data_IF_960621178015
#
_entry.id   IF_960621178015
#
_cell.length_a   1.000
_cell.length_b   1.000
_cell.length_c   1.000
_cell.angle_alpha   90.00
_cell.angle_beta   90.00
_cell.angle_gamma   90.00
#
_symmetry.space_group_name_H-M   'P 1'
#
loop_
_entity.id
_entity.type
_entity.pdbx_description
1 polymer ?
#
# COMPACT_ATOMS: atom_id res chain seq x y z
N UNK A 1 0.75 8.97 -31.21
CA UNK A 1 -0.32 9.57 -32.43
C UNK A 1 -1.29 10.44 -31.05
N UNK A 2 -0.70 11.48 -31.09
CA UNK A 2 -1.78 12.55 -30.90
C UNK A 2 -2.81 12.62 -31.12
N UNK A 3 -3.81 12.81 -31.03
CA UNK A 3 -5.15 13.11 -31.31
C UNK A 3 -5.13 14.25 -30.47
N UNK A 4 -5.38 15.68 -30.86
CA UNK A 4 -5.76 16.72 -30.67
C UNK A 4 -6.98 17.27 -30.19
N UNK A 5 -8.22 16.13 -31.06
CA UNK A 5 -9.90 16.73 -30.37
C UNK A 5 -9.79 15.73 -29.72
N UNK A 6 -9.12 15.00 -29.07
CA UNK A 6 -8.98 14.39 -27.57
C UNK A 6 -8.78 15.41 -26.26
N UNK A 7 -9.78 16.39 -25.54
CA UNK A 7 -9.56 17.15 -24.56
C UNK A 7 -9.64 16.13 -23.27
N UNK A 8 -8.41 16.21 -22.48
CA UNK A 8 -8.41 15.61 -21.13
C UNK A 8 -7.69 16.52 -20.36
N UNK A 9 -8.04 16.73 -18.75
CA UNK A 9 -7.52 17.14 -17.63
C UNK A 9 -7.49 16.22 -16.57
N UNK A 10 -6.32 16.61 -15.36
CA UNK A 10 -6.08 16.24 -14.36
C UNK A 10 -6.27 17.50 -13.23
N UNK A 11 -7.04 17.28 -12.43
CA UNK A 11 -7.35 18.01 -11.54
C UNK A 11 -7.70 17.30 -10.46
N UNK A 12 -7.45 18.67 -9.60
CA UNK A 12 -8.02 18.11 -7.97
C UNK A 12 -8.96 19.03 -7.39
N UNK A 13 -9.69 17.97 -6.61
CA UNK A 13 -11.05 18.31 -6.88
C UNK A 13 -11.26 18.87 -4.84
N UNK A 14 -12.47 19.52 -4.75
CA UNK A 14 -12.28 20.39 -3.03
C UNK A 14 -12.41 19.19 -1.90
N UNK A 15 -12.37 17.72 -2.50
CA UNK A 15 -12.26 16.54 -1.57
C UNK A 15 -11.00 16.27 -1.02
N UNK A 16 -10.20 16.59 -2.13
CA UNK A 16 -8.22 16.32 -2.33
C UNK A 16 -8.57 14.83 -3.04
N UNK A 17 -9.09 14.78 -3.96
CA UNK A 17 -8.95 13.70 -4.64
C UNK A 17 -8.93 14.27 -6.31
N UNK A 18 -7.68 13.28 -6.62
CA UNK A 18 -7.44 13.49 -8.01
C UNK A 18 -8.31 13.04 -8.75
N UNK A 19 -8.42 13.84 -10.04
CA UNK A 19 -9.52 12.91 -11.06
C UNK A 19 -8.47 13.36 -12.45
N UNK A 20 -8.83 12.24 -13.49
CA UNK A 20 -8.61 12.26 -14.56
C UNK A 20 -9.87 12.50 -15.70
N UNK A 21 -10.15 13.52 -15.91
CA UNK A 21 -11.73 14.04 -16.61
C UNK A 21 -10.91 14.15 -18.32
N UNK A 22 -12.22 13.84 -19.08
CA UNK A 22 -12.06 13.94 -20.62
C UNK A 22 -13.19 14.16 -21.16
N UNK A 23 -13.19 14.95 -21.96
CA UNK A 23 -14.49 15.84 -22.54
C UNK A 23 -15.48 14.77 -23.31
N UNK A 24 -16.58 14.68 -23.18
CA UNK A 24 -17.34 13.82 -24.21
C UNK A 24 -18.14 14.62 -24.61
N UNK A 25 -17.72 14.71 -25.90
CA UNK A 25 -18.40 15.65 -27.11
C UNK A 25 -19.87 15.46 -27.65
N UNK A 26 -20.18 14.12 -27.46
CA UNK A 26 -21.73 13.46 -27.92
C UNK A 26 -22.79 14.04 -26.69
N UNK A 27 -21.96 14.21 -25.47
CA UNK A 27 -22.50 14.52 -24.39
C UNK A 27 -22.88 16.22 -23.55
N UNK A 28 -21.63 17.01 -24.75
CA UNK A 28 -21.05 18.15 -24.13
C UNK A 28 -20.61 18.17 -22.55
N UNK A 29 -20.16 17.46 -22.23
CA UNK A 29 -19.87 17.08 -20.57
C UNK A 29 -18.30 16.55 -20.37
N UNK A 30 -17.84 16.94 -19.34
CA UNK A 30 -16.59 15.96 -18.54
C UNK A 30 -17.14 15.01 -18.01
N UNK A 31 -16.48 13.76 -18.82
CA UNK A 31 -16.46 12.25 -18.03
C UNK A 31 -15.46 12.09 -17.29
N UNK A 32 -15.52 11.66 -15.82
CA UNK A 32 -14.33 11.30 -14.94
C UNK A 32 -13.57 9.83 -15.43
N UNK A 33 -12.79 9.94 -15.92
CA UNK A 33 -11.97 8.67 -16.46
C UNK A 33 -11.66 7.69 -15.29
N UNK A 34 -10.74 8.20 -14.52
CA UNK A 34 -10.30 7.95 -13.16
C UNK A 34 -10.17 9.00 -11.64
N UNK A 35 -10.14 8.01 -10.73
CA UNK A 35 -10.40 9.02 -9.69
C UNK A 35 -8.82 8.27 -8.57
N UNK A 36 -8.55 9.01 -7.98
CA UNK A 36 -7.76 8.71 -6.83
C UNK A 36 -7.62 9.55 -5.51
N UNK A 37 -7.58 8.68 -4.36
CA UNK A 37 -7.76 7.58 -4.03
C UNK A 37 -9.05 7.26 -4.60
N UNK A 38 -9.36 5.92 -4.63
CA UNK A 38 -10.70 5.18 -4.84
C UNK A 38 -10.98 4.63 -3.78
N UNK A 39 -10.33 4.06 -2.49
CA UNK A 39 -10.57 3.86 -1.42
C UNK A 39 -10.01 3.47 -0.54
N UNK A 40 -10.48 3.06 0.90
CA UNK A 40 -9.27 3.09 1.47
C UNK A 40 -7.79 2.06 1.79
N UNK A 41 -7.96 1.45 0.79
CA UNK A 41 -6.23 1.21 1.02
C UNK A 41 -5.68 1.54 -0.08
N UNK A 42 -6.15 2.70 -0.78
CA UNK A 42 -5.21 3.69 -1.94
C UNK A 42 -4.68 4.75 -1.18
N UNK A 43 -5.24 5.33 0.12
CA UNK A 43 -5.00 6.22 1.37
C UNK A 43 -4.12 5.85 1.50
N UNK A 44 -3.02 6.71 1.98
CA UNK A 44 -1.45 6.91 2.40
C UNK A 44 -1.43 6.47 3.63
N UNK A 45 -1.22 5.39 4.27
CA UNK A 45 -0.17 4.67 5.21
C UNK A 45 -1.74 4.45 6.31
N UNK A 46 -2.88 3.94 5.41
CA UNK A 46 -4.35 3.67 6.22
C UNK A 46 -4.19 2.25 7.03
N UNK A 47 -3.14 1.39 6.45
CA UNK A 47 -2.44 0.34 7.91
C UNK A 47 -1.15 0.51 8.32
N UNK A 48 -0.81 0.89 9.55
CA UNK A 48 0.29 0.88 9.95
C UNK A 48 1.64 0.08 9.68
N UNK A 49 2.90 0.34 9.75
CA UNK A 49 4.01 -0.45 10.07
C UNK A 49 3.70 -1.89 9.39
N UNK A 50 4.06 -2.93 8.38
CA UNK A 50 4.43 -4.05 8.59
C UNK A 50 2.69 -4.78 8.42
N UNK A 51 1.84 -4.07 8.46
CA UNK A 51 0.50 -3.66 8.08
C UNK A 51 -0.12 -4.36 6.36
N UNK A 52 -0.50 -5.15 5.69
CA UNK A 52 -1.11 -4.99 4.37
C UNK A 52 -2.56 -4.61 4.28
N UNK A 53 -2.73 -3.25 3.36
CA UNK A 53 -4.43 -3.48 3.02
C UNK A 53 -4.73 -4.29 1.79
N UNK A 54 -6.11 -4.75 2.01
CA UNK A 54 -6.63 -5.31 1.09
C UNK A 54 -8.25 -5.27 1.21
N UNK A 55 -8.77 -4.49 0.25
CA UNK A 55 -10.23 -4.06 -0.48
C UNK A 55 -10.88 -5.61 -0.27
N UNK A 56 -10.39 -6.75 -0.27
CA UNK A 56 -10.92 -7.91 -0.55
C UNK A 56 -11.01 -8.21 0.88
N UNK A 57 -10.41 -7.84 1.73
CA UNK A 57 -10.35 -8.48 3.45
C UNK A 57 -11.57 -7.80 4.79
N UNK A 58 -11.64 -8.08 5.13
CA UNK A 58 -12.67 -7.73 6.41
C UNK A 58 -11.76 -9.01 7.64
N UNK A 59 -11.02 -7.36 8.25
CA UNK A 59 -10.93 -6.36 8.27
C UNK A 59 -9.81 -6.05 7.27
N UNK A 60 -9.70 -4.42 6.59
CA UNK A 60 -9.20 -3.89 5.71
C UNK A 60 -7.67 -4.34 6.01
N UNK A 61 -7.34 -4.12 7.23
CA UNK A 61 -5.97 -4.09 7.56
C UNK A 61 -5.63 -5.42 7.96
N UNK A 62 -4.29 -6.42 7.70
CA UNK A 62 -3.87 -7.31 8.37
C UNK A 62 -2.15 -7.24 8.28
N UNK A 63 -1.82 -7.86 9.78
CA UNK A 63 0.09 -8.44 9.64
C UNK A 63 0.45 -9.11 8.50
N UNK A 64 1.16 -8.33 8.14
CA UNK A 64 1.98 -9.76 6.92
C UNK A 64 2.04 -10.84 7.45
N UNK A 65 2.85 -11.93 6.66
CA UNK A 65 3.35 -13.28 7.52
C UNK A 65 4.29 -13.34 8.24
N UNK A 66 4.45 -13.55 9.46
CA UNK A 66 5.49 -13.82 10.41
C UNK A 66 5.61 -12.71 11.65
N UNK A 67 4.21 -11.78 11.18
CA UNK A 67 4.11 -10.49 11.95
C UNK A 67 3.07 -10.44 13.23
N UNK A 68 2.79 -9.51 13.89
CA UNK A 68 1.70 -9.76 14.74
C UNK A 68 1.31 -8.60 14.67
N UNK A 69 -0.03 -7.70 15.61
CA UNK A 69 -0.35 -6.14 16.06
C UNK A 69 0.67 -6.14 17.11
N UNK A 70 1.00 -4.77 16.95
CA UNK A 70 1.80 -4.20 17.90
C UNK A 70 1.14 -3.82 19.37
N UNK A 71 0.00 -3.69 19.42
CA UNK A 71 -0.85 -3.56 20.04
C UNK A 71 -2.45 -4.42 20.08
N UNK A 72 -3.15 -5.29 20.86
CA UNK A 72 -3.44 -6.26 20.32
C UNK A 72 -4.70 -5.13 21.05
N UNK A 73 -5.29 -4.39 22.07
CA UNK A 73 -6.37 -3.88 21.60
C UNK A 73 -6.79 -2.85 21.19
N UNK A 74 -5.47 -2.18 20.42
CA UNK A 74 -5.64 -1.25 19.23
C UNK A 74 -6.18 -1.98 18.20
N UNK A 75 -5.69 -3.06 18.03
CA UNK A 75 -6.06 -3.88 16.62
C UNK A 75 -7.85 -4.09 17.20
N UNK A 76 -8.29 -5.04 18.12
CA UNK A 76 -9.58 -5.06 18.59
C UNK A 76 -10.83 -3.57 18.50
N UNK A 77 -10.14 -2.23 18.33
CA UNK A 77 -10.91 -1.08 18.27
C UNK A 77 -10.44 -0.79 16.88
N UNK A 78 -10.21 -1.94 16.26
CA UNK A 78 -9.99 -1.12 14.56
C UNK A 78 -8.93 -0.25 14.66
N UNK A 79 -8.06 -0.06 15.19
CA UNK A 79 -6.84 1.27 15.20
C UNK A 79 -5.78 -0.02 14.59
N UNK A 80 -5.76 -0.15 13.48
CA UNK A 80 -4.29 -0.28 12.58
C UNK A 80 -2.87 0.58 12.40
N UNK A 81 -3.45 1.77 13.26
CA UNK A 81 -2.50 2.46 13.38
C UNK A 81 -0.75 2.42 13.68
N UNK A 82 -0.90 1.65 14.56
CA UNK A 82 0.12 1.39 15.29
C UNK A 82 1.26 -0.07 14.96
N UNK A 83 0.61 -0.57 13.82
CA UNK A 83 1.12 -1.36 12.57
C UNK A 83 1.21 -2.83 13.54
N UNK A 84 2.15 -3.43 12.66
CA UNK A 84 2.34 -4.85 13.17
C UNK A 84 4.16 -4.96 13.56
N UNK A 85 4.10 -5.48 14.83
CA UNK A 85 6.04 -6.50 15.06
C UNK A 85 6.57 -7.59 14.91
N UNK A 86 7.16 -8.27 13.98
CA UNK A 86 7.78 -9.37 13.87
C UNK A 86 7.96 -10.47 15.21
N UNK A 87 6.85 -11.55 14.91
CA UNK A 87 6.81 -12.49 15.99
C UNK A 87 8.16 -13.06 16.33
N UNK A 88 8.90 -13.37 15.67
CA UNK A 88 10.22 -13.48 16.14
C UNK A 88 11.69 -12.63 15.72
N UNK A 89 12.50 -12.35 17.08
CA UNK A 89 13.42 -11.66 16.21
C UNK A 89 14.38 -11.88 14.89
N UNK A 90 15.04 -11.00 14.68
CA UNK A 90 15.71 -11.58 13.92
C UNK A 90 17.53 -11.82 13.99
N UNK A 91 17.63 -13.05 13.65
CA UNK A 91 19.41 -13.80 14.18
C UNK A 91 20.17 -12.97 14.27
N UNK A 92 20.45 -11.39 12.93
CA UNK A 92 21.69 -10.98 12.46
C UNK A 92 21.46 -9.65 13.80
N UNK A 93 20.59 -9.53 14.40
CA UNK A 93 20.48 -8.35 15.13
C UNK A 93 21.36 -9.04 17.03
N UNK A 94 21.66 -10.27 16.55
CA UNK A 94 22.13 -11.03 18.25
C UNK A 94 23.90 -10.67 17.85
N UNK A 95 24.25 -10.68 19.70
CA UNK A 95 25.66 -10.80 19.88
C UNK A 95 26.35 -11.78 19.57
N UNK A 96 25.33 -12.72 19.03
CA UNK A 96 25.76 -14.47 19.41
C UNK A 96 25.85 -14.83 17.18
N UNK A 97 26.98 -14.70 16.99
CA UNK A 97 27.44 -14.66 15.71
C UNK A 97 27.54 -15.80 15.37
N UNK A 98 26.88 -16.90 16.04
CA UNK A 98 27.21 -18.37 15.55
C UNK A 98 26.19 -18.85 14.78
N UNK A 99 24.91 -18.18 14.63
CA UNK A 99 23.39 -18.26 14.12
C UNK A 99 23.34 -17.43 12.85
N UNK A 100 24.13 -16.90 12.13
CA UNK A 100 23.55 -16.03 11.51
C UNK A 100 23.04 -16.33 10.18
N UNK A 101 22.65 -17.31 9.72
CA UNK A 101 22.61 -17.53 8.55
C UNK A 101 20.40 -17.96 8.28
N UNK A 102 20.07 -18.03 9.17
CA UNK A 102 18.55 -18.36 9.20
C UNK A 102 17.30 -17.60 9.07
N UNK A 103 17.64 -16.15 8.82
CA UNK A 103 17.02 -15.33 8.21
C UNK A 103 16.65 -15.47 7.08
N UNK A 104 15.50 -15.73 6.57
CA UNK A 104 15.44 -14.96 4.89
C UNK A 104 13.77 -14.45 4.82
N UNK A 105 13.66 -14.66 3.72
CA UNK A 105 12.65 -13.56 2.67
C UNK A 105 11.29 -14.57 2.25
N UNK A 106 10.28 -13.70 2.66
CA UNK A 106 9.01 -14.26 1.91
C UNK A 106 8.68 -13.48 1.03
N UNK A 107 8.60 -14.09 -0.70
CA UNK A 107 7.85 -13.36 -1.20
C UNK A 107 6.39 -13.23 -1.43
N UNK A 108 5.32 -11.90 -1.18
CA UNK A 108 4.45 -11.72 -1.42
C UNK A 108 4.07 -10.98 -2.47
N UNK A 109 3.16 -11.80 -3.53
CA UNK A 109 2.67 -11.87 -4.64
C UNK A 109 1.67 -10.47 -4.70
N UNK A 110 1.78 -10.07 -5.99
CA UNK A 110 0.08 -8.43 -5.95
C UNK A 110 0.64 -7.55 -4.72
N UNK A 111 1.32 -6.91 -4.32
CA UNK A 111 1.63 -5.72 -3.27
C UNK A 111 1.59 -4.77 -4.31
N UNK A 112 1.21 -4.12 -3.59
CA UNK A 112 2.44 -2.22 -4.22
C UNK A 112 3.18 -2.49 -3.01
N UNK A 113 4.16 -1.87 -3.92
CA UNK A 113 5.69 -1.71 -3.54
C UNK A 113 5.76 -0.80 -2.54
N UNK A 114 6.35 -0.34 -1.56
CA UNK A 114 6.43 0.93 -0.58
C UNK A 114 6.90 1.84 -0.71
N UNK A 115 6.93 3.30 -0.30
CA UNK A 115 7.11 4.22 -0.57
C UNK A 115 8.63 4.53 -1.45
N UNK A 116 9.21 3.91 -0.42
CA UNK A 116 10.72 3.96 -0.53
C UNK A 116 11.75 2.86 -1.30
N UNK A 117 10.71 1.46 -1.78
CA UNK A 117 11.34 0.21 -2.46
C UNK A 117 12.28 0.48 -2.79
N UNK A 118 13.52 -0.38 -2.44
CA UNK A 118 15.39 -0.16 -2.87
C UNK A 118 14.80 -1.18 -3.69
N UNK A 119 15.61 -1.00 -5.20
CA UNK A 119 15.68 -2.56 -5.67
C UNK A 119 16.98 -3.11 -5.65
N UNK A 120 17.48 -3.84 -4.56
CA UNK A 120 18.67 -4.92 -4.52
C UNK A 120 18.63 -5.39 -5.23
N UNK A 121 19.57 -5.48 -5.85
CA UNK A 121 19.97 -6.34 -7.71
C UNK A 121 20.41 -7.73 -6.58
N UNK A 122 20.06 -9.01 -7.14
CA UNK A 122 20.67 -10.14 -7.19
C UNK A 122 21.94 -10.05 -7.44
N UNK A 123 22.82 -10.23 -6.46
CA UNK A 123 24.19 -10.35 -6.67
C UNK A 123 24.56 -11.91 -7.39
N UNK A 124 24.85 -11.83 -8.68
CA UNK A 124 25.39 -12.77 -9.56
C UNK A 124 26.16 -13.78 -8.51
#
# INVERSE_FOLDING_TARGET
MYDSSFISRLVMDVTGQIRQLTWLESAQQWNVFWTKPRGQCEVHSFCGPFGSCSANSIPFCSCLRGFEPKSVSDWNLKDHSGGCVRKTSLQCEGSDHSNRDNDGFLAIPNMALPIHAQFVGLGY
#
